data_IF_096179060595
#
_entry.id   IF_096179060595
#
_cell.length_a   1.000
_cell.length_b   1.000
_cell.length_c   1.000
_cell.angle_alpha   90.00
_cell.angle_beta   90.00
_cell.angle_gamma   90.00
#
_symmetry.space_group_name_H-M   'P 1'
#
loop_
_entity.id
_entity.type
_entity.pdbx_description
1 polymer ?
#
# COMPACT_ATOMS: atom_id res chain seq x y z
N UNK A 1 -6.12 -13.04 -40.08
CA UNK A 1 -5.37 -12.51 -39.36
C UNK A 1 -5.38 -13.52 -37.95
N UNK A 2 -4.33 -14.24 -38.12
CA UNK A 2 -4.32 -15.36 -37.35
C UNK A 2 -4.19 -14.80 -35.88
N UNK A 3 -5.17 -14.87 -34.99
CA UNK A 3 -5.64 -15.10 -33.60
C UNK A 3 -4.33 -15.47 -32.79
N UNK A 4 -3.61 -14.52 -32.47
CA UNK A 4 -2.80 -15.20 -31.42
C UNK A 4 -2.71 -16.39 -30.48
N UNK A 5 -3.06 -17.58 -29.91
CA UNK A 5 -3.07 -18.36 -29.14
C UNK A 5 -3.36 -17.52 -28.06
N UNK A 6 -3.82 -18.05 -26.90
CA UNK A 6 -4.20 -16.92 -25.29
C UNK A 6 -2.83 -18.19 -25.07
N UNK A 7 -1.71 -17.15 -24.24
CA UNK A 7 -0.76 -18.03 -23.55
C UNK A 7 -1.53 -18.56 -22.02
N UNK A 8 -1.13 -19.48 -22.16
CA UNK A 8 -1.67 -20.37 -20.44
C UNK A 8 -1.13 -19.44 -19.41
N UNK A 9 -2.12 -19.56 -18.53
CA UNK A 9 -2.19 -18.83 -17.23
C UNK A 9 -0.66 -19.21 -16.22
N UNK A 10 -0.34 -20.12 -16.31
CA UNK A 10 1.07 -20.76 -15.64
C UNK A 10 2.19 -20.09 -16.53
N UNK A 11 2.51 -19.51 -17.82
CA UNK A 11 3.14 -18.84 -18.16
C UNK A 11 3.16 -17.37 -17.90
N UNK A 12 2.00 -16.82 -17.61
CA UNK A 12 1.73 -15.26 -17.65
C UNK A 12 2.24 -15.11 -16.03
N UNK A 13 1.70 -16.58 -15.17
CA UNK A 13 1.97 -16.28 -13.47
C UNK A 13 3.57 -16.09 -13.78
N UNK A 14 4.08 -17.14 -14.12
CA UNK A 14 5.94 -17.48 -14.30
C UNK A 14 6.17 -16.21 -14.50
N UNK A 15 6.16 -15.23 -15.74
CA UNK A 15 6.54 -14.01 -16.19
C UNK A 15 6.41 -13.28 -15.58
N UNK A 16 5.18 -13.01 -14.45
CA UNK A 16 4.82 -12.09 -13.74
C UNK A 16 5.90 -11.87 -12.37
N UNK A 17 5.85 -12.76 -11.80
CA UNK A 17 6.55 -13.31 -10.84
C UNK A 17 8.08 -13.11 -11.12
N UNK A 18 8.99 -13.87 -12.31
CA UNK A 18 10.11 -13.33 -12.59
C UNK A 18 10.26 -12.11 -12.85
N UNK A 19 9.64 -10.92 -13.33
CA UNK A 19 9.65 -9.84 -13.28
C UNK A 19 10.02 -9.13 -11.72
N UNK A 20 9.17 -9.55 -10.99
CA UNK A 20 8.99 -8.93 -9.51
C UNK A 20 10.31 -9.71 -8.68
N UNK A 21 10.54 -10.74 -9.13
CA UNK A 21 11.60 -11.46 -8.45
C UNK A 21 13.03 -10.48 -8.46
N UNK A 22 13.24 -10.30 -9.59
CA UNK A 22 14.76 -9.92 -10.11
C UNK A 22 15.05 -8.06 -9.92
N UNK A 23 13.52 -7.77 -9.72
CA UNK A 23 13.53 -6.33 -8.91
C UNK A 23 13.62 -6.08 -7.58
N UNK A 24 13.10 -7.26 -7.08
CA UNK A 24 12.56 -7.09 -5.42
C UNK A 24 13.07 -7.78 -4.10
N UNK A 25 13.35 -8.97 -5.05
CA UNK A 25 14.16 -10.40 -4.75
C UNK A 25 13.36 -11.05 -3.51
N UNK A 26 11.56 -10.61 -3.85
CA UNK A 26 10.43 -11.26 -3.22
C UNK A 26 9.79 -10.78 -4.11
N UNK A 27 8.39 -11.83 -4.09
CA UNK A 27 7.14 -11.91 -4.91
C UNK A 27 6.33 -12.12 -4.15
N UNK A 28 4.89 -11.41 -4.18
CA UNK A 28 3.77 -11.48 -3.88
C UNK A 28 2.75 -12.13 -4.47
N UNK A 29 1.18 -12.61 -3.98
CA UNK A 29 0.10 -12.58 -4.62
C UNK A 29 -0.45 -11.83 -5.63
N UNK A 30 -0.06 -10.38 -5.01
CA UNK A 30 -0.88 -8.82 -5.25
C UNK A 30 0.30 -8.59 -6.33
N UNK A 31 1.51 -8.94 -6.17
CA UNK A 31 2.52 -8.43 -7.39
C UNK A 31 2.43 -9.01 -8.25
N UNK A 32 1.74 -10.50 -8.71
CA UNK A 32 1.47 -11.22 -9.74
C UNK A 32 0.18 -10.99 -9.92
N UNK A 33 -1.30 -10.26 -9.20
CA UNK A 33 -1.99 -9.71 -9.92
C UNK A 33 -1.94 -8.61 -10.45
N UNK A 34 -1.36 -7.97 -10.27
CA UNK A 34 -0.98 -6.13 -10.72
C UNK A 34 -0.38 -6.90 -12.01
N UNK A 35 0.69 -7.82 -12.20
CA UNK A 35 1.50 -8.19 -13.62
C UNK A 35 0.23 -9.33 -14.54
N UNK A 36 -0.56 -9.33 -13.69
CA UNK A 36 -1.75 -9.91 -14.63
C UNK A 36 -2.56 -9.07 -14.74
N UNK A 37 -2.67 -7.71 -15.04
CA UNK A 37 -3.87 -6.98 -15.14
C UNK A 37 -4.83 -6.95 -14.10
N UNK A 38 -4.83 -7.84 -12.99
CA UNK A 38 -6.18 -8.58 -12.26
C UNK A 38 -6.34 -7.53 -11.28
N UNK A 39 -5.65 -6.51 -10.96
CA UNK A 39 -5.37 -5.41 -9.93
C UNK A 39 -4.52 -3.96 -10.17
N UNK A 40 -5.21 -3.30 -10.46
CA UNK A 40 -4.58 -2.15 -10.92
C UNK A 40 -4.17 -1.14 -9.74
N UNK A 41 -3.40 -0.31 -9.46
CA UNK A 41 -3.16 0.98 -8.83
C UNK A 41 -3.86 1.28 -8.00
N UNK A 42 -5.34 2.21 -9.02
CA UNK A 42 -6.52 2.75 -8.32
C UNK A 42 -7.02 1.47 -6.85
N UNK A 43 -7.57 0.33 -7.80
CA UNK A 43 -8.35 -0.95 -6.70
C UNK A 43 -7.34 -1.44 -5.77
N UNK A 44 -5.67 -1.52 -5.69
CA UNK A 44 -5.05 -1.58 -4.74
C UNK A 44 -5.19 -0.68 -3.65
N UNK A 45 -5.22 0.86 -4.13
CA UNK A 45 -5.22 2.15 -3.49
C UNK A 45 -6.27 1.80 -2.50
N UNK A 46 -7.85 1.65 -2.77
CA UNK A 46 -8.93 1.52 -2.45
C UNK A 46 -8.70 0.38 -1.71
N UNK A 47 -8.76 -0.87 -1.58
CA UNK A 47 -8.45 -1.93 -0.77
C UNK A 47 -7.62 -1.69 0.34
N UNK A 48 -6.38 -0.86 0.38
CA UNK A 48 -5.28 -0.27 1.46
C UNK A 48 -5.91 0.40 2.33
N UNK A 49 -6.84 1.47 1.73
CA UNK A 49 -7.61 2.45 2.49
C UNK A 49 -8.75 2.21 3.23
N UNK A 50 -9.03 0.36 2.91
CA UNK A 50 -10.43 -0.05 3.69
C UNK A 50 -11.65 0.39 3.08
N UNK A 51 -11.36 1.26 1.67
CA UNK A 51 -12.69 1.67 1.03
C UNK A 51 -13.12 0.35 0.55
N UNK A 52 -12.88 -0.85 0.96
CA UNK A 52 -13.72 -2.15 -0.02
C UNK A 52 -12.98 -3.28 1.25
N UNK A 53 -14.45 -3.93 0.95
CA UNK A 53 -14.56 -5.19 2.23
C UNK A 53 -12.88 -6.05 1.94
N UNK A 54 -12.70 -6.82 1.04
CA UNK A 54 -12.07 -7.63 1.03
C UNK A 54 -11.33 -6.96 -0.32
N UNK A 55 -10.05 -7.83 -1.16
CA UNK A 55 -9.41 -7.78 -2.30
C UNK A 55 -10.02 -8.11 -3.44
N UNK A 56 -10.66 -9.16 -2.94
CA UNK A 56 -11.19 -10.29 -4.01
C UNK A 56 -12.52 -9.49 -4.35
N UNK A 57 -13.14 -8.94 -3.92
CA UNK A 57 -14.28 -8.00 -3.71
C UNK A 57 -14.04 -7.02 -5.47
N UNK A 58 -13.06 -6.43 -5.61
CA UNK A 58 -12.35 -5.43 -6.91
C UNK A 58 -11.64 -6.29 -7.91
N UNK A 59 -11.28 -7.11 -7.80
CA UNK A 59 -10.45 -8.18 -8.38
C UNK A 59 -11.36 -8.43 -9.94
N UNK A 60 -10.83 -8.59 -11.37
CA UNK A 60 -11.42 -8.29 -12.41
C UNK A 60 -11.57 -9.79 -12.64
N UNK A 61 -10.79 -10.42 -11.70
CA UNK A 61 -10.72 -12.51 -12.06
C UNK A 61 -11.43 -13.30 -11.02
N UNK A 62 -12.28 -14.16 -11.65
CA UNK A 62 -13.10 -14.86 -11.02
C UNK A 62 -12.35 -15.75 -9.97
N UNK A 63 -13.04 -16.21 -8.92
CA UNK A 63 -12.25 -16.68 -7.86
C UNK A 63 -11.75 -18.24 -8.42
N UNK A 64 -12.16 -18.63 -9.13
CA UNK A 64 -11.40 -19.88 -9.56
C UNK A 64 -10.05 -19.60 -9.89
N UNK A 65 -10.28 -18.79 -10.96
CA UNK A 65 -9.10 -17.91 -11.47
C UNK A 65 -7.95 -17.69 -10.70
N UNK A 66 -8.38 -16.57 -9.38
CA UNK A 66 -7.43 -16.34 -8.50
C UNK A 66 -6.82 -17.60 -7.87
N UNK A 67 -7.69 -18.77 -6.91
CA UNK A 67 -7.39 -19.73 -6.74
C UNK A 67 -6.10 -20.32 -7.71
N UNK A 68 -6.14 -20.63 -8.63
CA UNK A 68 -5.58 -21.46 -9.58
C UNK A 68 -4.33 -20.54 -10.07
N UNK A 69 -4.15 -19.02 -9.88
CA UNK A 69 -2.90 -18.38 -9.59
C UNK A 69 -2.54 -18.45 -8.92
N UNK A 70 -3.26 -18.59 -7.58
CA UNK A 70 -2.31 -18.71 -6.29
C UNK A 70 -1.54 -19.90 -6.07
N UNK A 71 -2.15 -21.32 -6.81
CA UNK A 71 -1.88 -22.28 -7.11
C UNK A 71 -0.32 -22.63 -7.53
N UNK A 72 -0.71 -21.54 -8.77
CA UNK A 72 0.32 -21.77 -9.68
C UNK A 72 1.96 -21.55 -9.51
N UNK A 73 1.35 -20.15 -8.71
CA UNK A 73 2.33 -19.17 -8.10
C UNK A 73 3.51 -20.11 -6.79
N UNK A 74 2.88 -20.77 -6.01
CA UNK A 74 2.90 -21.73 -5.27
C UNK A 74 4.11 -22.67 -6.02
N UNK A 75 3.51 -23.13 -6.78
CA UNK A 75 4.25 -24.13 -7.53
C UNK A 75 6.01 -23.83 -7.90
N UNK A 76 5.40 -22.93 -8.55
CA UNK A 76 6.58 -21.89 -9.56
C UNK A 76 7.60 -21.74 -8.41
N UNK A 77 7.23 -21.15 -7.09
CA UNK A 77 7.75 -20.65 -6.06
C UNK A 77 8.79 -22.18 -5.56
N UNK A 78 8.18 -23.08 -5.42
CA UNK A 78 8.97 -24.17 -4.57
C UNK A 78 9.68 -24.75 -6.25
N UNK A 79 9.72 -25.05 -7.10
CA UNK A 79 10.19 -25.46 -8.34
C UNK A 79 11.76 -24.41 -8.19
N UNK A 80 12.07 -23.54 -7.88
CA UNK A 80 12.41 -22.06 -7.95
C UNK A 80 13.21 -22.09 -6.91
N UNK A 81 12.97 -23.14 -5.67
CA UNK A 81 13.79 -23.05 -4.21
C UNK A 81 13.38 -22.00 -3.71
N UNK A 82 12.81 -20.81 -3.47
CA UNK A 82 12.05 -19.96 -2.86
C UNK A 82 11.77 -20.02 -1.27
N UNK A 83 11.89 -19.10 -0.39
CA UNK A 83 11.43 -19.17 0.97
C UNK A 83 10.25 -18.53 1.11
N UNK A 84 9.06 -19.20 1.63
CA UNK A 84 7.82 -19.41 2.31
C UNK A 84 8.03 -17.91 3.38
N UNK A 85 7.72 -16.29 3.54
CA UNK A 85 7.34 -15.66 4.54
C UNK A 85 6.21 -15.11 5.01
N UNK A 86 5.65 -15.43 5.69
CA UNK A 86 4.61 -14.87 6.15
C UNK A 86 4.49 -13.04 6.30
N UNK A 87 4.08 -12.01 5.70
CA UNK A 87 3.26 -10.30 5.56
C UNK A 87 2.31 -10.07 5.72
N UNK A 88 2.33 -9.16 7.16
CA UNK A 88 1.76 -8.12 7.85
C UNK A 88 0.71 -7.23 6.80
N UNK A 89 -0.28 -6.78 6.78
CA UNK A 89 -1.10 -6.27 5.83
C UNK A 89 -1.90 -5.51 6.42
N UNK A 90 -1.64 -4.01 6.86
CA UNK A 90 -2.44 -3.30 7.56
C UNK A 90 -2.60 -2.08 6.71
N UNK A 91 -4.20 -1.79 7.07
CA UNK A 91 -4.38 -0.91 6.41
C UNK A 91 -3.88 0.45 6.43
N UNK A 92 -4.28 1.25 5.34
CA UNK A 92 -3.26 3.12 5.45
C UNK A 92 -4.51 3.74 5.73
N UNK A 93 -4.82 3.72 6.91
CA UNK A 93 -5.35 4.46 7.92
C UNK A 93 -4.75 4.66 9.18
N UNK A 94 -5.16 5.63 9.83
CA UNK A 94 -4.86 5.96 11.04
C UNK A 94 -5.18 4.75 12.25
N UNK A 95 -5.49 3.93 12.10
CA UNK A 95 -6.40 2.51 12.78
C UNK A 95 -5.41 1.42 12.56
N UNK A 96 -4.37 1.71 11.66
CA UNK A 96 -3.93 0.39 11.33
C UNK A 96 -4.97 -1.25 10.96
N UNK A 97 -6.06 -1.19 10.88
CA UNK A 97 -6.37 -1.97 10.59
C UNK A 97 -6.04 -3.22 9.90
N UNK A 98 -6.37 -4.36 10.04
CA UNK A 98 -5.71 -5.90 9.74
C UNK A 98 -6.38 -5.73 8.03
N UNK A 99 -5.88 -6.02 6.84
CA UNK A 99 -6.78 -5.88 5.68
C UNK A 99 -7.15 -7.46 5.30
N UNK A 100 -8.06 -7.84 4.80
CA UNK A 100 -9.05 -8.98 4.28
C UNK A 100 -8.51 -8.68 2.78
N UNK A 101 -7.74 -10.31 2.34
CA UNK A 101 -7.81 -10.50 0.84
C UNK A 101 -9.37 -10.96 0.63
N UNK A 102 -9.35 -12.33 1.21
CA UNK A 102 -10.70 -13.40 0.52
C UNK A 102 -12.21 -12.82 0.78
N UNK A 103 -12.74 -13.08 0.23
CA UNK A 103 -14.46 -13.25 0.77
C UNK A 103 -14.92 -13.67 1.58
N UNK A 104 -13.96 -14.87 1.68
CA UNK A 104 -15.00 -16.16 2.65
C UNK A 104 -13.49 -15.94 4.07
N UNK A 105 -12.84 -15.22 3.92
CA UNK A 105 -12.30 -14.89 5.63
C UNK A 105 -11.90 -16.14 5.94
N UNK A 106 -11.40 -17.08 5.04
CA UNK A 106 -10.55 -18.32 6.17
C UNK A 106 -9.39 -18.17 6.40
N UNK A 107 -8.75 -18.45 7.12
CA UNK A 107 -7.51 -18.43 7.87
C UNK A 107 -6.17 -19.32 6.64
N UNK A 108 -6.60 -20.00 6.08
CA UNK A 108 -5.39 -20.57 5.17
C UNK A 108 -5.71 -20.35 4.00
N UNK A 109 -7.30 -19.48 3.71
CA UNK A 109 -6.92 -18.66 2.35
C UNK A 109 -6.15 -17.05 2.37
N UNK A 110 -6.10 -16.73 3.61
CA UNK A 110 -5.74 -15.59 3.57
C UNK A 110 -4.20 -15.61 3.72
N UNK A 111 -3.93 -16.39 4.67
CA UNK A 111 -2.20 -16.82 4.75
C UNK A 111 -1.63 -17.46 3.61
N UNK A 112 -2.38 -17.88 2.41
CA UNK A 112 -1.86 -18.17 1.01
C UNK A 112 -1.67 -16.50 0.63
N UNK A 113 -2.74 -15.96 0.57
CA UNK A 113 -2.61 -14.30 -0.16
C UNK A 113 -1.36 -13.31 0.56
N UNK A 114 -1.24 -13.70 2.21
CA UNK A 114 -0.10 -13.15 3.04
C UNK A 114 1.49 -13.95 2.88
N UNK A 115 1.44 -14.71 2.32
CA UNK A 115 2.56 -15.60 1.94
C UNK A 115 3.65 -14.75 0.84
N UNK A 116 5.18 -14.04 1.14
CA UNK A 116 5.89 -13.86 -0.18
C UNK A 116 6.80 -14.65 -0.11
N UNK A 117 7.11 -15.08 -2.12
CA UNK A 117 8.37 -15.93 -1.63
C UNK A 117 9.44 -14.88 -1.83
N UNK A 118 10.94 -15.16 -1.12
CA UNK A 118 11.78 -14.49 -0.90
C UNK A 118 12.73 -15.61 -1.73
N UNK A 119 13.87 -14.86 -2.41
CA UNK A 119 15.07 -15.49 -2.87
C UNK A 119 15.85 -16.26 -1.98
N UNK A 120 16.48 -17.36 -1.76
CA UNK A 120 16.50 -18.20 -1.36
C UNK A 120 18.27 -17.77 -0.63
N UNK A 121 18.97 -17.70 -2.45
CA UNK A 121 20.45 -17.05 -1.74
C UNK A 121 20.56 -15.51 -1.36
N UNK A 122 19.59 -15.20 -0.36
CA UNK A 122 20.16 -14.19 0.38
C UNK A 122 20.00 -14.37 1.65
N UNK A 123 20.98 -13.64 2.54
CA UNK A 123 21.44 -13.99 4.27
C UNK A 123 20.20 -13.97 4.75
N UNK A 124 19.91 -15.02 6.12
CA UNK A 124 18.70 -15.02 6.80
C UNK A 124 18.21 -13.43 7.49
N UNK A 125 19.28 -12.50 7.54
CA UNK A 125 19.43 -11.02 7.92
C UNK A 125 18.39 -10.25 6.77
N UNK A 126 19.20 -10.77 5.35
CA UNK A 126 18.59 -9.92 4.26
C UNK A 126 17.15 -10.22 4.39
N UNK A 127 16.83 -11.29 4.39
CA UNK A 127 15.32 -11.80 4.43
C UNK A 127 14.23 -11.14 5.39
N UNK A 128 14.54 -11.43 6.44
CA UNK A 128 13.72 -10.53 7.68
C UNK A 128 13.55 -8.68 7.49
N UNK A 129 15.11 -8.35 7.06
CA UNK A 129 14.47 -6.65 6.11
C UNK A 129 13.40 -6.58 5.32
N UNK A 130 13.72 -7.81 4.44
CA UNK A 130 12.17 -7.38 3.60
C UNK A 130 11.02 -7.90 3.83
N UNK A 131 11.26 -8.83 4.71
CA UNK A 131 9.91 -9.42 5.46
C UNK A 131 9.31 -8.15 6.40
N UNK A 132 10.30 -7.83 7.07
CA UNK A 132 10.34 -6.22 7.85
C UNK A 132 9.63 -5.13 7.32
N UNK A 133 10.42 -5.17 5.92
CA UNK A 133 10.02 -3.67 5.03
C UNK A 133 8.29 -4.08 4.64
N UNK A 134 8.45 -5.33 4.50
CA UNK A 134 7.01 -5.67 3.08
C UNK A 134 5.94 -5.93 4.44
N UNK A 135 5.87 -5.74 5.57
CA UNK A 135 5.16 -5.75 6.73
C UNK A 135 5.27 -4.42 7.35
N UNK A 136 6.20 -3.68 7.33
CA UNK A 136 5.70 -1.90 7.34
C UNK A 136 4.51 -1.56 7.19
N UNK A 137 3.92 -0.88 8.38
CA UNK A 137 2.51 -0.31 7.81
C UNK A 137 3.09 1.05 6.75
N UNK A 138 1.98 1.18 5.62
CA UNK A 138 2.33 2.00 4.62
C UNK A 138 2.01 3.67 4.87
N UNK A 139 2.65 3.89 4.75
CA UNK A 139 2.37 5.85 5.15
C UNK A 139 1.23 6.78 4.70
N UNK A 140 0.46 7.35 5.79
CA UNK A 140 -0.46 7.68 5.19
C UNK A 140 -0.19 8.60 4.61
N UNK A 141 -1.48 8.84 4.14
CA UNK A 141 -1.76 10.17 2.81
C UNK A 141 -2.57 11.09 3.01
N UNK A 142 -2.10 12.24 2.94
CA UNK A 142 -3.47 13.39 3.44
C UNK A 142 -3.33 14.16 2.18
N UNK A 143 -4.44 14.80 1.72
CA UNK A 143 -4.61 15.74 0.43
C UNK A 143 -5.13 16.82 0.54
N UNK A 144 -4.72 17.67 -0.32
CA UNK A 144 -4.63 18.54 -0.25
C UNK A 144 -5.75 18.68 -1.92
N UNK A 145 -7.16 19.41 -1.38
CA UNK A 145 -8.02 18.95 -2.40
C UNK A 145 -7.96 20.32 -3.73
N UNK A 146 -8.45 19.52 -4.67
CA UNK A 146 -8.24 20.56 -5.76
C UNK A 146 -9.69 21.43 -5.80
N UNK A 147 -10.61 21.32 -4.90
CA UNK A 147 -11.93 21.92 -4.90
C UNK A 147 -12.65 22.20 -3.38
N UNK A 148 -12.62 23.44 -3.18
CA UNK A 148 -13.35 23.82 -1.81
C UNK A 148 -14.66 23.11 -1.25
N UNK A 149 -15.50 22.36 -2.59
CA UNK A 149 -16.37 22.05 -2.09
C UNK A 149 -16.71 20.25 -1.48
N UNK A 150 -15.97 20.26 -0.67
CA UNK A 150 -16.10 18.87 0.11
C UNK A 150 -16.36 18.98 1.55
N UNK A 151 -16.75 18.08 1.76
CA UNK A 151 -17.40 17.82 3.39
C UNK A 151 -17.27 16.22 3.28
N UNK A 152 -16.43 16.53 5.16
CA UNK A 152 -16.39 15.61 5.63
C UNK A 152 -17.34 14.40 5.65
N UNK A 153 -17.50 13.39 5.15
CA UNK A 153 -18.41 12.38 5.27
C UNK A 153 -19.05 11.83 6.55
N UNK A 154 -18.21 12.62 7.98
CA UNK A 154 -18.69 12.40 9.52
C UNK A 154 -19.40 13.32 10.32
N UNK A 155 -19.02 14.37 10.00
CA UNK A 155 -18.80 15.62 10.34
C UNK A 155 -19.96 16.75 9.66
N UNK A 156 -19.80 16.86 8.71
CA UNK A 156 -20.49 17.89 7.71
C UNK A 156 -19.15 18.69 7.24
N UNK A 157 -18.17 19.02 8.06
CA UNK A 157 -17.45 19.99 8.05
C UNK A 157 -16.91 19.79 6.68
N UNK A 158 -15.45 21.08 6.60
CA UNK A 158 -14.84 21.70 5.26
C UNK A 158 -13.14 21.38 5.88
N UNK A 159 -12.30 22.24 5.70
CA UNK A 159 -10.78 22.36 5.70
C UNK A 159 -9.75 22.04 4.71
N UNK A 160 -8.75 22.47 4.45
CA UNK A 160 -7.44 22.75 3.71
C UNK A 160 -6.95 21.33 3.60
N UNK A 161 -7.09 20.10 4.20
CA UNK A 161 -6.91 18.44 4.20
C UNK A 161 -7.69 18.16 4.55
N UNK A 162 -7.70 17.02 3.62
CA UNK A 162 -8.84 15.35 3.63
C UNK A 162 -7.65 14.34 3.57
N UNK A 163 -8.45 13.43 4.27
CA UNK A 163 -8.16 11.89 4.20
C UNK A 163 -9.26 11.18 3.10
N UNK A 164 -8.68 10.61 1.97
CA UNK A 164 -10.00 9.81 1.67
C UNK A 164 -10.13 8.30 2.49
N UNK A 165 -11.46 8.20 2.87
CA UNK A 165 -11.86 6.74 3.69
C UNK A 165 -12.82 6.02 2.92
N UNK A 166 -13.18 5.10 3.80
CA UNK A 166 -14.28 4.10 2.95
C UNK A 166 -15.98 5.14 2.89
N UNK A 167 -16.01 6.16 3.57
CA UNK A 167 -17.48 6.73 3.52
C UNK A 167 -16.94 7.73 2.83
N UNK A 168 -16.06 8.43 1.86
CA UNK A 168 -15.52 9.81 1.08
C UNK A 168 -14.85 9.91 1.76
N UNK A 169 -14.46 11.63 1.75
CA UNK A 169 -13.53 12.53 2.39
C UNK A 169 -13.80 12.61 3.76
N UNK A 170 -12.81 12.62 4.60
CA UNK A 170 -12.79 12.81 6.35
C UNK A 170 -11.91 14.03 6.64
N UNK A 171 -12.18 14.83 7.34
CA UNK A 171 -11.02 15.78 7.19
C UNK A 171 -10.28 15.28 8.79
N UNK A 172 -8.92 16.19 9.01
CA UNK A 172 -7.97 15.53 9.88
C UNK A 172 -8.64 15.43 11.21
N UNK A 173 -9.43 16.14 11.74
CA UNK A 173 -9.99 15.58 13.08
C UNK A 173 -10.47 14.68 13.16
N UNK A 174 -11.71 14.07 12.16
CA UNK A 174 -12.74 13.11 12.23
C UNK A 174 -11.36 11.58 11.65
N UNK A 175 -10.17 11.93 11.08
CA UNK A 175 -10.03 10.89 10.71
C UNK A 175 -8.54 10.40 11.99
N UNK A 176 -8.40 11.42 12.88
CA UNK A 176 -7.71 10.92 13.91
C UNK A 176 -6.11 11.90 13.41
N UNK A 177 -6.29 12.95 12.91
CA UNK A 177 -4.88 13.42 12.67
C UNK A 177 -4.92 14.86 12.80
N UNK A 178 -6.12 15.46 13.56
CA UNK A 178 -5.91 17.19 13.71
C UNK A 178 -5.08 17.63 14.45
N UNK A 179 -4.27 17.10 15.29
CA UNK A 179 -3.39 17.38 16.39
C UNK A 179 -1.93 17.64 15.40
N UNK A 180 -1.89 17.41 14.13
CA UNK A 180 -0.24 16.91 13.55
C UNK A 180 -0.29 18.79 12.41
N UNK A 181 0.77 19.24 12.63
CA UNK A 181 1.44 19.89 11.86
C UNK A 181 1.85 20.05 10.44
N UNK A 182 1.94 21.01 9.67
CA UNK A 182 2.01 20.85 8.13
C UNK A 182 3.35 21.06 8.07
N UNK A 183 4.64 20.07 8.01
CA UNK A 183 6.01 21.07 7.88
C UNK A 183 5.70 20.72 6.21
N UNK A 184 6.03 22.20 5.25
CA UNK A 184 6.02 22.10 3.88
C UNK A 184 7.13 21.69 3.28
N UNK A 185 7.83 21.18 2.18
CA UNK A 185 8.48 20.47 1.34
C UNK A 185 9.88 21.82 1.31
N UNK A 186 11.02 21.54 1.63
CA UNK A 186 11.90 22.29 1.00
C UNK A 186 13.58 21.61 1.78
N UNK A 187 13.41 21.71 2.55
CA UNK A 187 14.59 20.91 3.80
C UNK A 187 14.62 19.75 4.05
N UNK A 188 15.01 18.30 3.03
CA UNK A 188 14.77 17.27 2.82
C UNK A 188 15.89 16.86 4.14
N UNK A 189 16.95 16.81 5.15
CA UNK A 189 17.09 16.88 6.13
C UNK A 189 16.09 17.00 7.46
N UNK A 190 15.38 18.20 7.57
CA UNK A 190 14.56 18.51 8.72
C UNK A 190 12.95 17.60 8.47
N UNK A 191 12.74 17.78 7.01
CA UNK A 191 11.64 16.42 6.46
C UNK A 191 12.06 14.88 7.24
N UNK A 192 13.03 14.45 6.55
CA UNK A 192 13.70 12.93 7.27
C UNK A 192 13.91 13.14 8.92
N UNK A 193 14.22 13.76 9.54
CA UNK A 193 14.50 13.74 10.83
C UNK A 193 13.31 14.29 11.67
N UNK A 194 11.90 14.92 11.26
CA UNK A 194 10.61 14.84 11.59
C UNK A 194 9.86 13.76 11.62
N UNK A 195 10.32 12.83 10.10
CA UNK A 195 9.34 12.19 10.00
C UNK A 195 10.14 10.56 10.77
N UNK A 196 11.28 10.40 11.21
CA UNK A 196 12.02 9.17 12.04
C UNK A 196 11.38 9.71 13.34
N UNK A 197 11.08 10.76 14.16
CA UNK A 197 11.40 11.24 15.24
C UNK A 197 9.60 11.22 15.69
N UNK A 198 8.72 11.32 14.66
CA UNK A 198 7.12 12.08 14.93
C UNK A 198 6.74 10.16 14.74
N UNK A 199 6.21 9.44 15.69
CA UNK A 199 5.01 8.35 16.00
C UNK A 199 4.08 8.69 15.02
N UNK A 200 3.40 9.69 14.72
CA UNK A 200 2.35 9.83 13.95
C UNK A 200 2.56 11.27 13.04
N UNK A 201 2.75 10.83 11.74
CA UNK A 201 2.81 11.32 10.51
C UNK A 201 1.99 10.71 9.34
N UNK A 202 1.78 11.93 8.44
CA UNK A 202 0.98 11.60 7.10
C UNK A 202 1.78 12.46 6.46
N UNK A 203 2.18 12.11 4.87
CA UNK A 203 2.17 12.71 3.84
C UNK A 203 0.94 13.69 3.15
N UNK A 204 1.76 14.74 3.05
CA UNK A 204 0.61 16.02 2.07
C UNK A 204 1.28 16.04 0.82
N UNK A 205 -0.04 15.15 -0.13
CA UNK A 205 -0.34 15.52 -1.79
C UNK A 205 -1.37 16.52 -2.00
N UNK A 206 -0.73 16.92 -3.14
CA UNK A 206 -1.95 17.98 -4.30
C UNK A 206 -1.77 16.80 -5.66
N UNK A 207 -3.09 16.70 -6.08
CA UNK A 207 -3.41 16.27 -7.64
C UNK A 207 -2.71 17.83 -8.42
N UNK A 208 -1.86 17.57 -9.35
CA UNK A 208 -1.18 18.25 -10.56
C UNK A 208 -2.30 17.89 -11.87
N UNK A 209 -2.97 19.09 -11.93
CA UNK A 209 -4.21 18.92 -13.34
C UNK A 209 -3.25 18.66 -14.44
N UNK A 210 -2.23 19.41 -14.20
CA UNK A 210 -1.19 19.57 -15.87
C UNK A 210 -0.07 18.30 -15.54
N UNK A 211 0.06 17.75 -14.83
CA UNK A 211 0.96 16.34 -15.16
C UNK A 211 -0.21 15.35 -14.73
N UNK A 212 -1.08 15.38 -14.43
CA UNK A 212 -1.82 14.37 -14.27
C UNK A 212 -1.69 13.04 -12.94
N UNK A 213 -1.05 13.73 -12.14
CA UNK A 213 -0.54 12.75 -10.91
C UNK A 213 -0.75 13.69 -9.76
N UNK A 214 -0.07 12.86 -8.67
CA UNK A 214 -0.21 13.61 -7.37
C UNK A 214 1.22 13.75 -7.20
N UNK A 215 1.29 15.15 -6.64
CA UNK A 215 2.87 15.22 -6.14
C UNK A 215 2.65 15.99 -4.61
N UNK A 216 3.97 15.68 -4.09
CA UNK A 216 4.01 15.48 -2.71
C UNK A 216 4.15 17.17 -2.59
N UNK A 217 3.83 17.48 -1.40
CA UNK A 217 3.51 19.07 -0.83
C UNK A 217 4.42 19.28 0.59
N UNK A 218 4.40 18.75 1.28
CA UNK A 218 5.05 18.26 2.42
C UNK A 218 5.08 17.03 3.77
N UNK A 219 4.85 17.30 4.66
CA UNK A 219 4.33 16.04 5.72
C UNK A 219 3.53 16.45 6.78
N UNK A 220 2.98 15.96 6.88
CA UNK A 220 2.12 16.25 8.84
C UNK A 220 3.11 15.06 9.95
N UNK A 221 3.67 16.11 10.76
CA UNK A 221 4.13 15.40 12.18
C UNK A 221 3.50 16.54 13.31
N UNK A 222 4.08 15.19 14.45
CA UNK A 222 3.68 16.08 15.54
C UNK A 222 4.14 17.80 16.02
N UNK A 223 3.38 18.23 16.80
CA UNK A 223 4.40 19.60 16.95
C UNK A 223 5.38 19.75 17.35
N UNK A 224 5.41 19.00 18.80
CA UNK A 224 6.22 18.85 19.85
C UNK A 224 7.83 18.05 19.04
N UNK A 225 7.96 17.37 17.83
CA UNK A 225 8.77 17.18 17.22
C UNK A 225 9.38 18.42 16.64
N UNK A 226 8.60 19.25 16.08
CA UNK A 226 9.23 20.26 15.46
C UNK A 226 10.08 21.27 16.26
N UNK A 227 9.11 21.42 17.32
CA UNK A 227 9.64 22.23 18.30
C UNK A 227 11.51 21.83 18.37
N UNK A 228 11.48 20.55 19.25
CA UNK A 228 12.87 20.02 19.50
C UNK A 228 13.84 19.91 18.33
N UNK A 229 13.53 19.72 17.19
CA UNK A 229 14.37 19.90 15.97
C UNK A 229 14.52 21.53 15.69
N UNK A 230 14.00 22.76 16.37
CA UNK A 230 14.53 24.21 16.25
C UNK A 230 14.97 24.32 17.35
N UNK A 231 14.81 23.84 18.43
CA UNK A 231 15.80 23.95 19.28
C UNK A 231 17.25 23.15 19.64
N UNK A 232 17.62 22.02 18.91
CA UNK A 232 18.72 21.62 17.96
C UNK A 232 19.23 22.41 17.28
N UNK A 233 19.10 23.66 16.43
CA UNK A 233 19.64 23.67 15.38
C UNK A 233 19.69 25.97 16.24
N UNK A 234 19.33 25.80 16.96
CA UNK A 234 19.63 27.02 17.86
C UNK A 234 21.30 27.20 18.91
#
# INVERSE_FOLDING_TARGET
MTRKPKQPLSDRVSRAAEAVLAREHSVSVVDVFCGLGWLDASLLQQWRRRQVGALEEVMRASPPSIGEAIALLRRWAEAKGLTPSETDYVAQTPRREVLRFSRSGKPDVETAYRTHFVAAELSEKARARLTEKASRAPELVVVVPTRDDWSCHRCGGTGDLLMMEEGGPACLSCAGLGGLVFLPSGNALLSRRAKARSARHAVVVRFSRTRGRYERQGLMVEPQVLADLRDETA
#
